data_IF_180869355147
#
_entry.id   IF_180869355147
#
_cell.length_a   1.000
_cell.length_b   1.000
_cell.length_c   1.000
_cell.angle_alpha   90.00
_cell.angle_beta   90.00
_cell.angle_gamma   90.00
#
_symmetry.space_group_name_H-M   'P 1'
#
loop_
_entity.id
_entity.type
_entity.pdbx_description
1 polymer ?
#
# COMPACT_ATOMS: atom_id res chain seq x y z
N UNK A 1 0.30 -19.39 0.09
CA UNK A 1 -0.31 -20.41 -0.77
C UNK A 1 0.57 -20.46 -2.08
N UNK A 2 -0.67 -19.63 -3.02
CA UNK A 2 0.13 -19.44 -4.83
C UNK A 2 1.26 -19.31 -5.09
N UNK A 3 1.77 -18.43 -4.29
CA UNK A 3 3.43 -17.76 -4.52
C UNK A 3 4.50 -19.66 -4.90
N UNK A 4 4.03 -20.19 -3.27
CA UNK A 4 4.76 -21.38 -3.50
C UNK A 4 4.13 -22.49 -4.51
N UNK A 5 2.89 -22.55 -4.41
CA UNK A 5 2.26 -23.40 -6.35
C UNK A 5 2.81 -22.91 -7.35
N UNK A 6 3.11 -21.80 -7.58
CA UNK A 6 3.46 -21.21 -8.71
C UNK A 6 4.63 -21.43 -8.85
N UNK A 7 6.13 -21.08 -8.02
CA UNK A 7 7.36 -21.27 -7.59
C UNK A 7 7.10 -22.96 -8.18
N UNK A 8 6.61 -23.94 -7.18
CA UNK A 8 7.14 -25.45 -7.49
C UNK A 8 6.76 -25.90 -8.68
N UNK A 9 5.75 -24.82 -9.93
CA UNK A 9 5.86 -25.11 -10.82
C UNK A 9 6.91 -24.81 -12.25
N UNK A 10 7.56 -24.01 -11.50
CA UNK A 10 8.79 -23.53 -12.64
C UNK A 10 8.44 -22.44 -13.12
N UNK A 11 6.89 -21.60 -12.92
CA UNK A 11 6.66 -20.84 -14.00
C UNK A 11 6.93 -19.49 -13.38
N UNK A 12 7.39 -18.83 -12.35
CA UNK A 12 7.64 -18.33 -11.11
C UNK A 12 8.98 -18.27 -10.51
N UNK A 13 9.83 -16.84 -10.15
CA UNK A 13 10.68 -16.72 -9.28
C UNK A 13 10.08 -16.27 -8.25
N UNK A 14 10.00 -16.94 -7.20
CA UNK A 14 9.76 -16.55 -5.84
C UNK A 14 10.48 -15.47 -5.49
N UNK A 15 11.73 -15.05 -5.38
CA UNK A 15 12.50 -14.28 -4.78
C UNK A 15 12.18 -12.62 -6.21
N UNK A 16 11.37 -12.82 -6.47
CA UNK A 16 10.87 -11.37 -7.62
C UNK A 16 9.65 -11.44 -7.98
N UNK A 17 8.55 -11.54 -6.91
CA UNK A 17 7.76 -11.38 -6.82
C UNK A 17 7.56 -9.99 -5.78
N UNK A 18 6.06 -9.01 -6.35
CA UNK A 18 6.03 -8.07 -6.13
C UNK A 18 4.25 -8.28 -5.75
N UNK A 19 3.94 -7.23 -4.70
CA UNK A 19 2.17 -7.57 -4.26
C UNK A 19 1.83 -5.65 -4.72
N UNK A 20 0.93 -5.41 -5.26
CA UNK A 20 0.43 -4.48 -5.48
C UNK A 20 -1.53 -4.13 -5.65
N UNK A 21 -1.76 -2.84 -4.88
CA UNK A 21 -3.32 -2.81 -5.41
C UNK A 21 -3.70 -1.59 -5.61
N UNK A 22 -5.07 -1.15 -5.32
CA UNK A 22 -5.87 -0.06 -5.12
C UNK A 22 -6.78 -0.06 -4.00
N UNK A 23 -7.11 0.84 -3.51
CA UNK A 23 -8.10 1.14 -2.47
C UNK A 23 -7.91 0.08 -0.89
N UNK A 24 -8.87 -0.69 -0.97
CA UNK A 24 -8.38 -2.07 -0.10
C UNK A 24 -7.53 -2.93 -0.40
N UNK A 25 -7.19 -2.77 -2.27
CA UNK A 25 -5.74 -3.55 -2.32
C UNK A 25 -4.68 -3.11 -1.62
N UNK A 26 -4.43 -1.96 -1.61
CA UNK A 26 -3.35 -1.11 -1.48
C UNK A 26 -3.31 -1.45 0.13
N UNK A 27 -4.28 -1.14 0.89
CA UNK A 27 -3.91 -1.61 2.88
C UNK A 27 -3.80 -3.19 2.44
N UNK A 28 -4.19 -3.73 1.76
CA UNK A 28 -3.64 -5.06 1.61
C UNK A 28 -2.43 -5.67 1.65
N UNK A 29 -2.05 -4.69 0.64
CA UNK A 29 -0.26 -4.39 0.06
C UNK A 29 0.69 -4.25 1.30
N UNK A 30 0.06 -3.21 2.05
CA UNK A 30 1.17 -2.84 2.90
C UNK A 30 0.84 -3.73 3.83
N UNK A 31 -0.11 -4.25 4.53
CA UNK A 31 -0.23 -5.08 5.69
C UNK A 31 0.18 -6.41 5.24
N UNK A 32 0.68 -7.40 3.62
CA UNK A 32 1.58 -7.83 3.62
C UNK A 32 2.56 -7.60 3.77
N UNK A 33 3.25 -6.58 3.20
CA UNK A 33 4.68 -6.43 3.19
C UNK A 33 5.29 -6.11 4.55
N UNK A 34 4.03 -5.84 5.80
CA UNK A 34 4.40 -5.24 7.22
C UNK A 34 4.43 -6.76 7.96
N UNK A 35 3.73 -8.43 7.36
CA UNK A 35 3.61 -9.58 7.89
C UNK A 35 3.68 -10.58 7.49
N UNK A 36 4.96 -10.18 5.79
CA UNK A 36 5.52 -11.60 5.59
C UNK A 36 6.91 -10.97 4.75
N UNK A 37 7.39 -11.86 4.34
CA UNK A 37 8.74 -12.00 3.44
C UNK A 37 8.73 -12.39 2.06
N UNK A 38 6.96 -12.46 1.54
CA UNK A 38 6.98 -13.61 0.58
C UNK A 38 6.94 -12.47 -0.87
N UNK A 39 7.43 -11.16 -0.78
CA UNK A 39 7.77 -10.22 -1.62
C UNK A 39 8.60 -9.30 -1.83
N UNK A 40 9.60 -9.04 -2.64
CA UNK A 40 10.45 -8.17 -3.07
C UNK A 40 10.34 -7.01 -2.74
N UNK A 41 9.01 -6.35 -3.53
CA UNK A 41 8.75 -5.10 -3.07
C UNK A 41 6.88 -4.90 -3.02
N UNK A 42 6.36 -3.83 -2.79
CA UNK A 42 5.07 -3.48 -2.39
C UNK A 42 4.54 -1.81 -3.77
N UNK A 43 3.57 -2.24 -4.26
CA UNK A 43 3.24 -0.56 -4.63
C UNK A 43 1.30 -0.71 -4.64
N UNK A 44 1.96 0.19 -3.45
CA UNK A 44 -0.01 0.87 -2.88
C UNK A 44 -0.60 2.06 -3.22
N UNK A 45 -1.82 2.00 -4.01
CA UNK A 45 -2.46 2.69 -4.54
C UNK A 45 -4.33 3.27 -3.59
N UNK A 46 -3.73 4.47 -3.37
CA UNK A 46 -5.17 5.50 -3.04
C UNK A 46 -5.84 3.89 -1.74
N UNK A 47 -4.81 3.93 -0.63
CA UNK A 47 -5.01 3.22 0.29
C UNK A 47 -5.63 3.45 1.70
N UNK A 48 -6.54 3.17 2.53
CA UNK A 48 -6.43 3.26 4.31
C UNK A 48 -5.45 2.69 4.89
N UNK A 49 -4.49 3.09 5.56
CA UNK A 49 -3.31 2.27 6.22
C UNK A 49 -3.16 2.66 7.60
N UNK A 50 -4.25 3.68 8.30
CA UNK A 50 -4.76 4.02 9.37
C UNK A 50 -6.09 3.87 10.11
N UNK A 51 -6.56 3.14 10.31
CA UNK A 51 -7.53 3.15 10.51
C UNK A 51 -8.42 4.12 11.57
N UNK A 52 -7.49 4.37 12.45
CA UNK A 52 -7.85 5.49 13.25
C UNK A 52 -8.20 6.59 12.77
N UNK A 53 -8.08 6.72 12.10
CA UNK A 53 -8.45 8.22 11.14
C UNK A 53 -10.09 8.01 10.19
N UNK A 54 -10.67 6.58 10.56
CA UNK A 54 -11.64 6.29 10.25
C UNK A 54 -12.80 5.62 11.39
N UNK A 55 -12.59 6.13 12.40
CA UNK A 55 -13.00 5.95 14.35
C UNK A 55 -14.20 5.29 13.97
N UNK A 56 -15.57 5.51 12.67
CA UNK A 56 -16.79 4.76 12.87
C UNK A 56 -17.42 3.89 12.22
N UNK A 57 -16.10 3.19 11.93
CA UNK A 57 -16.36 1.83 10.74
C UNK A 57 -15.39 1.85 9.61
N UNK A 58 -15.51 0.57 9.35
CA UNK A 58 -14.71 0.61 7.96
C UNK A 58 -15.24 -0.89 7.24
N UNK A 59 -15.37 -0.86 5.84
CA UNK A 59 -15.49 -2.17 5.22
C UNK A 59 -16.58 -2.38 6.12
N UNK A 60 -17.04 -4.15 6.42
CA UNK A 60 -18.08 -4.46 7.35
C UNK A 60 -17.58 -4.57 8.56
N UNK A 61 -16.57 -4.05 9.08
CA UNK A 61 -16.71 -3.54 10.56
C UNK A 61 -17.48 -2.08 11.08
N UNK A 62 -18.64 -2.58 11.61
CA UNK A 62 -19.34 -1.69 12.41
C UNK A 62 -19.23 -0.87 13.94
N UNK A 63 -18.05 -1.32 14.48
CA UNK A 63 -18.33 -1.13 15.72
C UNK A 63 -17.25 0.13 15.44
N UNK A 64 -17.55 1.07 16.28
CA UNK A 64 -16.74 2.33 16.52
C UNK A 64 -14.76 2.15 17.14
N UNK A 65 -13.98 2.50 17.09
CA UNK A 65 -12.59 2.20 17.70
C UNK A 65 -12.59 2.61 18.73
N UNK A 66 -13.48 3.01 19.73
CA UNK A 66 -13.63 3.16 21.02
C UNK A 66 -14.35 1.54 21.19
N UNK A 67 -15.00 1.02 20.62
CA UNK A 67 -15.77 -0.20 20.72
C UNK A 67 -14.83 -1.16 20.48
N UNK A 68 -13.77 -1.75 19.96
CA UNK A 68 -12.68 -2.15 19.10
C UNK A 68 -11.60 -1.83 18.82
N UNK A 69 -10.82 -1.34 19.95
CA UNK A 69 -9.68 -0.60 19.57
C UNK A 69 -8.58 -1.54 18.99
N UNK A 70 -8.45 -2.57 19.33
CA UNK A 70 -7.64 -3.36 19.12
C UNK A 70 -7.80 -4.36 17.36
N UNK A 71 -9.17 -4.22 17.01
CA UNK A 71 -9.32 -4.96 15.48
C UNK A 71 -9.30 -3.16 14.59
N UNK A 72 -9.13 -2.04 15.02
CA UNK A 72 -8.37 -1.18 14.43
C UNK A 72 -6.99 -0.97 14.17
N UNK A 73 -5.92 -1.18 15.59
CA UNK A 73 -5.05 -1.09 15.49
C UNK A 73 -4.14 -2.45 14.68
N UNK A 74 -5.11 -3.38 14.58
CA UNK A 74 -4.07 -4.79 14.05
C UNK A 74 -4.32 -4.32 12.57
N UNK A 75 -5.72 -4.15 12.46
CA UNK A 75 -6.20 -3.70 10.70
C UNK A 75 -5.28 -2.48 10.18
N UNK A 76 -4.56 -1.73 10.78
CA UNK A 76 -3.68 -0.35 10.46
C UNK A 76 -2.34 -0.72 10.23
N UNK A 77 -1.86 -1.40 8.84
CA UNK A 77 -0.63 -1.24 8.64
C UNK A 77 0.19 0.09 8.98
N UNK A 78 -0.27 0.60 9.29
CA UNK A 78 0.65 1.95 9.96
C UNK A 78 0.96 1.65 11.40
N UNK A 79 0.43 1.11 12.15
CA UNK A 79 0.72 0.93 13.52
C UNK A 79 2.28 -0.50 13.38
N UNK A 80 2.82 -0.87 12.62
CA UNK A 80 3.53 -1.76 12.08
C UNK A 80 4.89 -1.24 10.99
N UNK A 81 4.44 0.17 10.70
CA UNK A 81 5.27 0.77 9.70
C UNK A 81 7.39 0.37 10.16
N UNK A 82 8.00 0.16 11.30
CA UNK A 82 8.94 -0.36 11.85
C UNK A 82 9.21 -1.40 11.41
N UNK A 83 8.03 -2.24 10.91
CA UNK A 83 8.31 -3.57 10.14
C UNK A 83 8.13 -3.50 8.09
N UNK A 84 8.10 -2.69 7.85
CA UNK A 84 8.08 -2.29 6.77
C UNK A 84 9.37 -1.71 5.95
N UNK A 85 9.99 -3.18 6.19
CA UNK A 85 11.77 -2.63 5.33
C UNK A 85 11.54 -3.29 4.00
N UNK A 86 10.71 -3.61 3.48
CA UNK A 86 10.70 -3.94 2.19
C UNK A 86 9.95 -2.78 1.13
N UNK A 87 11.11 -2.19 0.11
CA UNK A 87 10.47 -1.27 -0.81
C UNK A 87 8.89 -1.13 -1.00
N UNK A 88 8.36 0.51 -0.58
CA UNK A 88 6.96 0.50 -0.91
C UNK A 88 6.90 1.82 -1.78
N UNK A 89 6.16 1.90 -2.78
CA UNK A 89 5.80 2.98 -3.45
C UNK A 89 4.47 2.87 -3.19
N UNK A 90 4.12 4.57 -2.70
CA UNK A 90 2.79 5.10 -2.69
C UNK A 90 2.19 6.11 -3.68
N UNK A 91 1.38 5.52 -4.40
CA UNK A 91 0.49 6.48 -5.36
C UNK A 91 -0.55 7.04 -4.92
N UNK A 92 -1.12 8.35 -4.97
CA UNK A 92 -2.38 8.67 -4.59
C UNK A 92 -2.59 9.75 -5.06
N UNK A 93 -4.27 10.38 -5.65
CA UNK A 93 -4.87 10.82 -5.90
C UNK A 93 -4.65 12.25 -4.95
N UNK A 94 -4.14 13.29 -4.93
CA UNK A 94 -3.99 14.69 -4.14
C UNK A 94 -5.74 15.33 -3.44
N UNK A 95 -6.30 15.24 -4.56
CA UNK A 95 -8.05 14.99 -4.46
C UNK A 95 -8.93 14.06 -4.05
N UNK A 96 -8.19 12.85 -3.55
CA UNK A 96 -9.23 12.25 -3.24
C UNK A 96 -9.90 12.45 -2.13
N UNK A 97 -11.20 11.94 -2.02
CA UNK A 97 -12.34 12.30 -1.42
C UNK A 97 -13.19 11.07 -0.89
N UNK A 98 -12.35 10.14 -1.28
CA UNK A 98 -13.17 8.70 -0.44
C UNK A 98 -13.17 8.86 1.09
N UNK A 99 -13.93 8.40 2.19
CA UNK A 99 -13.73 9.42 3.61
C UNK A 99 -13.06 7.77 3.85
N UNK A 100 -12.65 6.69 3.43
CA UNK A 100 -11.39 5.75 4.08
C UNK A 100 -10.43 6.19 3.32
N UNK A 101 -10.07 6.84 2.49
CA UNK A 101 -8.44 6.43 1.80
C UNK A 101 -8.52 7.90 1.08
N UNK A 102 -8.61 9.51 2.11
CA UNK A 102 -8.16 10.79 2.05
C UNK A 102 -6.58 10.62 1.58
N UNK A 103 -6.17 11.45 1.25
CA UNK A 103 -4.25 11.68 0.82
C UNK A 103 -3.36 11.30 2.33
N UNK A 104 -4.03 11.77 3.25
CA UNK A 104 -3.12 11.73 3.95
C UNK A 104 -2.68 10.64 4.79
N UNK A 105 -3.56 9.81 4.65
CA UNK A 105 -3.21 8.39 4.54
C UNK A 105 -2.42 7.44 4.53
N UNK A 106 -1.66 8.09 3.06
CA UNK A 106 -0.72 7.66 2.09
C UNK A 106 0.69 8.75 2.75
N UNK A 107 0.36 10.10 3.14
CA UNK A 107 1.44 11.20 3.77
C UNK A 107 1.78 10.25 5.34
N UNK A 108 0.91 9.93 5.73
CA UNK A 108 1.50 9.34 6.94
C UNK A 108 2.04 8.26 7.24
N UNK A 109 1.74 7.60 6.30
CA UNK A 109 2.40 5.97 6.22
C UNK A 109 3.40 6.10 5.27
N UNK A 110 3.64 6.95 4.58
CA UNK A 110 5.54 7.86 3.96
C UNK A 110 6.42 7.95 5.29
N UNK A 111 5.38 8.65 5.99
CA UNK A 111 6.58 10.10 6.76
C UNK A 111 7.22 8.52 7.67
N UNK A 112 6.03 7.44 8.14
CA UNK A 112 6.66 6.74 8.69
C UNK A 112 7.15 5.65 8.58
N UNK A 113 7.05 4.90 7.39
CA UNK A 113 8.19 4.34 6.89
C UNK A 113 8.79 4.31 7.01
N UNK A 114 9.49 6.18 6.68
CA UNK A 114 11.09 6.91 6.20
C UNK A 114 11.32 7.06 7.59
N UNK A 115 10.77 7.75 8.50
CA UNK A 115 11.03 7.78 10.22
C UNK A 115 12.01 6.25 10.98
N UNK A 116 11.63 5.43 10.27
CA UNK A 116 11.56 4.10 11.13
C UNK A 116 13.06 3.34 9.63
N UNK A 117 13.56 3.67 8.64
CA UNK A 117 14.41 3.57 8.27
C UNK A 117 14.11 2.96 6.95
N UNK A 118 12.65 2.54 6.64
CA UNK A 118 12.02 1.85 5.75
C UNK A 118 12.66 2.40 3.93
N UNK A 119 12.50 1.73 3.24
CA UNK A 119 12.67 2.43 1.76
C UNK A 119 10.84 2.87 1.26
N UNK A 120 10.29 3.52 1.15
CA UNK A 120 9.55 4.26 0.60
C UNK A 120 9.30 5.39 -0.09
N UNK A 121 8.58 5.73 -0.90
CA UNK A 121 8.68 6.60 -2.23
C UNK A 121 6.95 7.33 -2.15
N UNK A 122 6.92 8.47 -2.40
CA UNK A 122 5.13 8.92 -2.05
C UNK A 122 4.77 9.36 -4.22
N UNK A 123 4.17 9.33 -4.68
CA UNK A 123 3.47 10.52 -6.08
C UNK A 123 1.85 10.71 -5.48
N UNK A 124 1.99 11.78 -5.16
CA UNK A 124 0.90 12.74 -6.01
C UNK A 124 0.35 12.82 -6.57
N UNK A 125 -0.68 12.15 -7.57
CA UNK A 125 -1.08 13.00 -8.68
C UNK A 125 -2.26 14.24 -8.45
N UNK A 126 -1.83 15.15 -9.16
CA UNK A 126 -2.95 16.28 -9.38
C UNK A 126 -4.00 15.96 -9.34
N UNK A 127 -5.02 16.62 -8.84
CA UNK A 127 -6.40 16.95 -8.95
C UNK A 127 -7.02 15.72 -9.59
N UNK A 128 -6.39 14.22 -9.46
CA UNK A 128 -6.97 12.58 -9.48
C UNK A 128 -7.68 12.62 -7.49
N UNK A 129 -9.04 11.94 -7.92
CA UNK A 129 -9.83 11.53 -6.89
C UNK A 129 -9.62 10.35 -6.79
N UNK A 130 -10.65 9.03 -6.11
CA UNK A 130 -10.32 7.87 -6.02
C UNK A 130 -9.56 6.89 -6.73
N UNK A 131 -10.27 7.76 -8.13
CA UNK A 131 -10.25 7.03 -9.49
C UNK A 131 -9.21 7.72 -9.98
N UNK A 132 -8.15 7.78 -10.93
CA UNK A 132 -7.50 8.56 -11.77
C UNK A 132 -8.18 8.15 -13.14
N UNK A 133 -7.73 9.42 -13.45
CA UNK A 133 -8.83 9.92 -14.84
C UNK A 133 -8.01 10.48 -15.67
N UNK A 134 -7.01 11.40 -15.37
CA UNK A 134 -6.47 11.98 -16.58
C UNK A 134 -5.20 11.01 -17.21
N UNK A 135 -5.30 11.64 -18.36
CA UNK A 135 -4.24 10.43 -19.18
C UNK A 135 -2.66 10.94 -18.78
N UNK A 136 -2.78 11.94 -17.96
CA UNK A 136 -0.60 12.50 -17.83
C UNK A 136 -0.78 11.74 -16.58
N UNK A 137 -1.61 12.09 -15.92
CA UNK A 137 -1.44 10.85 -14.24
C UNK A 137 -1.48 9.30 -14.26
N UNK A 138 -2.15 8.87 -15.43
CA UNK A 138 -2.10 7.52 -15.58
C UNK A 138 -0.77 7.52 -16.05
N UNK A 139 -0.29 7.76 -16.88
CA UNK A 139 1.49 7.45 -17.75
C UNK A 139 2.14 7.82 -16.98
N UNK A 140 2.40 8.86 -16.11
CA UNK A 140 3.30 8.81 -14.74
C UNK A 140 3.29 8.08 -13.93
N UNK A 141 1.78 7.67 -13.33
CA UNK A 141 1.64 6.27 -12.58
C UNK A 141 1.92 5.19 -13.25
N UNK A 142 2.01 4.81 -14.38
CA UNK A 142 2.45 3.65 -14.80
C UNK A 142 4.54 3.59 -14.90
N UNK A 143 4.58 4.72 -15.32
CA UNK A 143 6.34 5.25 -15.31
C UNK A 143 6.65 4.69 -14.06
N UNK A 144 6.27 5.36 -13.13
CA UNK A 144 6.82 5.48 -11.47
C UNK A 144 6.64 3.49 -11.17
N UNK A 145 5.17 3.01 -11.63
CA UNK A 145 5.12 1.72 -11.54
C UNK A 145 6.56 0.62 -11.66
N UNK A 146 6.18 1.06 -12.96
CA UNK A 146 7.19 0.24 -13.93
C UNK A 146 8.57 0.50 -13.33
N UNK A 147 9.43 1.71 -13.46
CA UNK A 147 10.77 1.90 -13.09
C UNK A 147 10.71 1.37 -10.97
N UNK A 148 9.82 1.55 -10.33
CA UNK A 148 9.98 0.68 -9.36
C UNK A 148 10.09 -0.83 -9.64
N UNK A 149 9.50 -1.67 -10.17
CA UNK A 149 9.40 -3.12 -10.35
C UNK A 149 10.51 -3.32 -11.00
N UNK A 150 11.45 -2.36 -12.00
CA UNK A 150 12.90 -2.61 -12.57
C UNK A 150 13.61 -2.35 -11.95
N UNK A 151 13.80 -1.39 -10.75
CA UNK A 151 14.56 -1.35 -8.99
C UNK A 151 14.79 -2.33 -8.47
N UNK A 152 13.69 -2.95 -7.71
CA UNK A 152 13.45 -3.56 -7.07
C UNK A 152 12.81 -4.73 -7.26
N UNK A 153 12.51 -5.31 -7.90
CA UNK A 153 11.92 -6.71 -8.48
C UNK A 153 12.71 -7.41 -9.83
N UNK A 154 12.79 -6.21 -10.70
CA UNK A 154 13.85 -7.09 -11.73
C UNK A 154 15.07 -7.32 -11.49
N UNK A 155 15.66 -6.41 -11.40
CA UNK A 155 17.28 -5.76 -11.15
C UNK A 155 18.01 -7.07 -9.54
N UNK A 156 17.34 -7.63 -9.62
CA UNK A 156 17.80 -8.76 -8.32
C UNK A 156 18.16 -9.90 -8.94
#
# INVERSE_FOLDING_TARGET
AAIKTVDSMGVVDKSRCAVMGHSYGAFMTANLLAHSDLFAAGIARSGAYNRTLTPFGFQSEERTYWQAPEVYNKMSPFSYADKLKLPILLIHGDADNNPGTFTLQSERLFQAVKGNGGKARLVLLPYESHGYAARENILHMLWEMDTWLEKYVKGK
#
